data_IF_914733029866
#
_entry.id   IF_914733029866
#
_cell.length_a   1.000
_cell.length_b   1.000
_cell.length_c   1.000
_cell.angle_alpha   90.00
_cell.angle_beta   90.00
_cell.angle_gamma   90.00
#
_symmetry.space_group_name_H-M   'P 1'
#
loop_
_entity.id
_entity.type
_entity.pdbx_description
1 polymer ?
#
# COMPACT_ATOMS: atom_id res chain seq x y z
N UNK A 1 -50.16 -38.24 54.00
CA UNK A 1 -50.48 -37.33 54.43
C UNK A 1 -48.77 -36.26 54.64
N UNK A 2 -48.67 -35.59 53.97
CA UNK A 2 -48.90 -34.27 53.03
C UNK A 2 -47.94 -33.96 52.05
N UNK A 3 -48.92 -33.82 50.73
CA UNK A 3 -49.31 -32.92 49.74
C UNK A 3 -48.21 -31.75 49.63
N UNK A 4 -47.70 -32.41 48.06
CA UNK A 4 -46.93 -31.30 47.31
C UNK A 4 -47.54 -29.87 47.04
N UNK A 5 -47.10 -29.22 46.74
CA UNK A 5 -47.21 -27.62 46.00
C UNK A 5 -45.99 -27.52 45.12
N UNK A 6 -46.51 -27.21 43.96
CA UNK A 6 -46.97 -26.55 42.77
C UNK A 6 -45.94 -25.51 42.77
N UNK A 7 -45.14 -26.51 40.85
CA UNK A 7 -44.56 -25.37 40.53
C UNK A 7 -45.29 -23.75 39.85
N UNK A 8 -45.28 -23.15 40.40
CA UNK A 8 -45.93 -21.82 39.70
C UNK A 8 -45.72 -20.37 39.80
N UNK A 9 -44.22 -19.70 39.96
CA UNK A 9 -44.36 -18.25 39.16
C UNK A 9 -43.07 -18.03 39.74
N UNK A 10 -42.72 -17.85 38.37
CA UNK A 10 -41.59 -16.63 37.84
C UNK A 10 -42.19 -16.40 36.09
N UNK A 11 -42.75 -15.04 36.33
CA UNK A 11 -43.26 -15.10 34.94
C UNK A 11 -41.81 -13.91 34.51
N UNK A 12 -41.45 -14.21 33.32
CA UNK A 12 -40.57 -12.86 32.74
C UNK A 12 -41.45 -11.95 32.19
N UNK A 13 -41.40 -10.82 32.41
CA UNK A 13 -41.54 -9.62 31.79
C UNK A 13 -41.93 -9.77 30.08
N UNK A 14 -43.15 -9.95 29.68
CA UNK A 14 -43.49 -10.21 28.35
C UNK A 14 -42.84 -8.61 27.62
N UNK A 15 -43.35 -7.89 28.32
CA UNK A 15 -43.20 -5.87 27.65
C UNK A 15 -41.78 -5.78 27.21
N UNK A 16 -40.60 -6.47 27.96
CA UNK A 16 -39.29 -5.95 27.66
C UNK A 16 -38.81 -6.48 26.58
N UNK A 17 -39.07 -8.18 26.57
CA UNK A 17 -38.61 -8.94 25.51
C UNK A 17 -39.18 -8.53 23.99
N UNK A 18 -40.21 -7.58 23.68
CA UNK A 18 -40.47 -6.83 22.21
C UNK A 18 -39.59 -6.24 22.31
N UNK A 19 -39.44 -5.03 22.83
CA UNK A 19 -38.48 -3.80 22.16
C UNK A 19 -37.06 -4.02 21.86
N UNK A 20 -36.78 -5.18 22.50
CA UNK A 20 -35.51 -6.17 22.29
C UNK A 20 -35.18 -6.59 20.93
N UNK A 21 -36.35 -7.40 20.68
CA UNK A 21 -36.38 -8.60 19.53
C UNK A 21 -36.75 -7.40 18.33
N UNK A 22 -38.02 -6.44 18.53
CA UNK A 22 -37.82 -5.26 17.46
C UNK A 22 -36.80 -4.52 16.48
N UNK A 23 -35.98 -4.25 17.95
CA UNK A 23 -34.73 -3.53 17.78
C UNK A 23 -33.82 -4.11 16.42
N UNK A 24 -33.55 -5.99 17.42
CA UNK A 24 -32.45 -6.89 16.40
C UNK A 24 -32.88 -7.17 15.29
N UNK A 25 -34.53 -6.91 14.95
CA UNK A 25 -35.33 -6.88 13.36
C UNK A 25 -34.79 -5.80 12.38
N UNK A 26 -34.54 -4.89 12.92
CA UNK A 26 -34.34 -3.80 12.41
C UNK A 26 -33.01 -3.84 11.33
N UNK A 27 -32.00 -4.24 12.28
CA UNK A 27 -30.66 -4.50 11.93
C UNK A 27 -30.79 -5.77 10.93
N UNK A 28 -31.49 -6.90 10.94
CA UNK A 28 -31.47 -8.02 9.87
C UNK A 28 -32.30 -7.91 8.82
N UNK A 29 -32.72 -6.72 8.03
CA UNK A 29 -33.32 -6.53 7.12
C UNK A 29 -32.30 -5.96 5.96
N UNK A 30 -31.38 -5.05 6.16
CA UNK A 30 -30.77 -4.68 5.35
C UNK A 30 -29.63 -5.64 5.10
N UNK A 31 -29.47 -6.66 4.01
CA UNK A 31 -28.05 -7.40 3.25
C UNK A 31 -27.56 -6.23 2.98
N UNK A 32 -26.15 -6.27 3.43
CA UNK A 32 -25.86 -5.37 2.96
C UNK A 32 -25.24 -5.55 1.82
N UNK A 33 -25.56 -3.87 0.71
CA UNK A 33 -25.45 -4.01 -0.54
C UNK A 33 -24.46 -5.11 -1.30
N UNK A 34 -24.58 -5.73 -2.39
CA UNK A 34 -23.23 -6.23 -3.09
C UNK A 34 -22.01 -5.41 -2.97
N UNK A 35 -22.51 -3.88 -2.97
CA UNK A 35 -21.77 -2.81 -3.20
C UNK A 35 -20.95 -2.40 -2.03
N UNK A 36 -21.25 -2.87 -0.94
CA UNK A 36 -20.70 -2.45 0.15
C UNK A 36 -18.91 -2.36 0.46
N UNK A 37 -18.37 -4.02 0.53
CA UNK A 37 -16.86 -4.11 0.26
C UNK A 37 -16.49 -3.43 -1.03
N UNK A 38 -16.83 -3.23 -1.98
CA UNK A 38 -16.34 -2.71 -3.08
C UNK A 38 -16.03 -1.25 -3.77
N UNK A 39 -17.28 -0.42 -2.63
CA UNK A 39 -16.91 1.12 -2.59
C UNK A 39 -16.12 1.85 -1.18
N UNK A 40 -16.10 0.62 -0.44
CA UNK A 40 -15.07 0.52 0.67
C UNK A 40 -13.50 0.53 -0.08
N UNK A 41 -13.24 -0.28 -0.85
CA UNK A 41 -12.06 -0.32 -1.32
C UNK A 41 -12.15 0.90 -2.10
N UNK A 42 -12.59 1.12 -3.44
CA UNK A 42 -12.09 2.12 -3.94
C UNK A 42 -12.24 3.68 -3.17
N UNK A 43 -13.11 3.88 -2.00
CA UNK A 43 -13.41 4.73 -1.45
C UNK A 43 -11.77 4.89 -0.63
N UNK A 44 -10.74 3.79 0.03
CA UNK A 44 -9.46 3.78 0.33
C UNK A 44 -8.26 3.76 -0.48
N UNK A 45 -8.80 3.34 -1.79
CA UNK A 45 -8.05 3.96 -2.78
C UNK A 45 -7.80 5.37 -2.93
N UNK A 46 -9.17 6.10 -3.16
CA UNK A 46 -8.90 7.75 -3.37
C UNK A 46 -8.59 8.40 -2.40
N UNK A 47 -8.46 7.72 -1.06
CA UNK A 47 -8.19 8.45 -0.32
C UNK A 47 -6.89 8.22 0.58
N UNK A 48 -6.27 6.70 -0.05
CA UNK A 48 -4.59 6.85 0.00
C UNK A 48 -3.91 7.31 -1.36
N UNK A 49 -4.82 7.60 -2.57
CA UNK A 49 -4.24 8.45 -3.34
C UNK A 49 -3.87 9.93 -2.84
N UNK A 50 -5.45 10.52 -2.07
CA UNK A 50 -4.64 11.77 -1.89
C UNK A 50 -4.44 12.27 -1.22
N UNK A 51 -4.16 11.36 -0.06
CA UNK A 51 -3.12 11.62 1.15
C UNK A 51 -1.66 11.52 0.67
N UNK A 52 -0.87 10.36 -0.03
CA UNK A 52 -0.21 9.94 -0.32
C UNK A 52 0.77 11.19 -1.23
N UNK A 53 1.71 11.68 -0.45
CA UNK A 53 2.41 12.59 -1.14
C UNK A 53 4.10 12.09 -1.14
N UNK A 54 4.51 11.12 -0.77
CA UNK A 54 5.63 10.59 -1.09
C UNK A 54 6.39 10.48 -2.10
N UNK A 55 5.91 10.23 -3.57
CA UNK A 55 6.21 10.09 -4.38
C UNK A 55 6.49 11.63 -5.61
N UNK A 56 6.21 12.47 -4.55
CA UNK A 56 6.57 13.82 -4.73
C UNK A 56 7.89 14.35 -4.96
N UNK A 57 8.47 13.36 -3.68
CA UNK A 57 9.78 13.27 -3.48
C UNK A 57 10.81 12.15 -3.98
N UNK A 58 9.92 10.61 -3.62
CA UNK A 58 10.70 9.60 -4.16
C UNK A 58 10.41 9.94 -5.82
N UNK A 59 9.97 9.87 -6.43
CA UNK A 59 9.70 9.90 -8.17
C UNK A 59 10.07 10.92 -8.70
N UNK A 60 9.75 12.10 -8.10
CA UNK A 60 9.97 13.99 -8.55
C UNK A 60 11.20 14.25 -8.30
N UNK A 61 11.76 13.82 -7.51
CA UNK A 61 13.17 14.50 -6.95
C UNK A 61 14.22 13.07 -6.59
N UNK A 62 14.06 12.69 -5.94
CA UNK A 62 14.83 11.37 -6.06
C UNK A 62 15.78 10.52 -6.26
N UNK A 63 14.83 9.89 -7.57
CA UNK A 63 14.60 9.09 -8.23
C UNK A 63 15.70 9.57 -9.34
N UNK A 64 14.93 10.63 -10.08
CA UNK A 64 15.69 11.12 -11.25
C UNK A 64 17.49 11.36 -11.10
N UNK A 65 17.67 11.85 -9.95
CA UNK A 65 19.11 12.24 -9.72
C UNK A 65 19.88 11.04 -9.43
N UNK A 66 19.27 9.90 -8.71
CA UNK A 66 20.17 8.53 -8.27
C UNK A 66 20.29 7.89 -9.97
N UNK A 67 19.18 7.87 -10.39
CA UNK A 67 19.44 7.24 -12.17
C UNK A 67 20.51 8.27 -13.03
N UNK A 68 20.62 9.76 -12.91
CA UNK A 68 21.71 9.94 -13.51
C UNK A 68 22.68 9.38 -13.29
N UNK A 69 23.15 8.89 -12.11
CA UNK A 69 24.55 8.67 -11.23
C UNK A 69 24.55 7.23 -11.33
N UNK A 70 23.55 6.03 -11.19
CA UNK A 70 23.39 4.81 -11.16
C UNK A 70 22.75 3.90 -11.58
N UNK A 71 22.80 2.88 -12.39
CA UNK A 71 21.99 1.78 -13.11
C UNK A 71 20.40 2.36 -12.32
N UNK A 72 19.47 1.74 -13.24
CA UNK A 72 17.86 2.03 -12.72
C UNK A 72 17.96 0.86 -11.54
N UNK A 73 18.57 -0.29 -11.64
CA UNK A 73 18.24 -1.43 -10.62
C UNK A 73 19.01 -0.98 -9.70
N UNK A 74 19.98 -0.63 -9.31
CA UNK A 74 20.99 0.28 -8.30
C UNK A 74 20.35 1.47 -7.57
N UNK A 75 19.82 2.33 -8.43
CA UNK A 75 19.13 3.47 -8.04
C UNK A 75 17.66 3.22 -6.94
N UNK A 76 16.58 1.82 -7.55
CA UNK A 76 15.74 1.59 -7.09
C UNK A 76 16.43 0.87 -5.93
N UNK A 77 17.45 0.16 -5.61
CA UNK A 77 17.58 -0.42 -4.71
C UNK A 77 17.97 0.04 -3.17
N UNK A 78 18.73 1.27 -3.83
CA UNK A 78 19.02 2.67 -2.72
C UNK A 78 17.82 3.16 -2.05
N UNK A 79 17.00 3.65 -3.27
CA UNK A 79 15.67 4.57 -2.66
C UNK A 79 14.76 3.22 -2.37
N UNK A 80 14.80 2.01 -2.42
CA UNK A 80 13.92 1.08 -1.73
C UNK A 80 14.38 1.04 -0.12
N UNK A 81 15.42 0.80 -0.10
CA UNK A 81 16.34 0.83 1.53
C UNK A 81 16.18 1.77 2.01
N UNK A 82 16.34 3.20 1.35
CA UNK A 82 15.68 4.31 2.40
C UNK A 82 14.78 5.06 2.65
N UNK A 83 13.79 4.38 1.64
CA UNK A 83 12.46 4.33 1.92
C UNK A 83 11.70 3.71 2.90
N UNK A 84 12.28 2.31 3.20
CA UNK A 84 11.93 1.43 4.37
C UNK A 84 12.71 1.87 5.53
N UNK A 85 13.78 2.81 5.26
CA UNK A 85 14.11 3.04 6.60
C UNK A 85 13.63 4.35 7.53
N UNK A 86 12.79 5.37 6.36
CA UNK A 86 11.78 6.39 6.76
C UNK A 86 10.68 5.63 7.58
N UNK A 87 9.87 4.66 7.45
CA UNK A 87 9.05 3.95 7.83
C UNK A 87 9.31 3.06 8.85
N UNK A 88 10.78 3.19 9.29
CA UNK A 88 11.56 2.75 10.43
C UNK A 88 10.38 3.27 12.16
N UNK A 89 10.21 4.27 12.18
CA UNK A 89 9.25 5.18 13.13
C UNK A 89 8.94 4.28 13.48
N UNK A 90 7.29 4.11 12.67
CA UNK A 90 6.05 3.58 13.00
C UNK A 90 6.21 2.19 13.63
N UNK A 91 7.31 1.54 13.67
CA UNK A 91 7.10 0.05 14.14
C UNK A 91 7.59 0.51 15.52
N UNK A 92 8.07 1.39 16.16
CA UNK A 92 8.00 1.77 17.58
C UNK A 92 6.80 2.60 18.09
N UNK A 93 5.68 3.08 17.18
CA UNK A 93 4.96 3.77 17.76
C UNK A 93 3.94 2.36 18.30
N UNK A 94 4.13 2.32 19.63
CA UNK A 94 3.08 1.58 20.13
C UNK A 94 1.29 1.72 20.56
N UNK A 95 0.29 1.21 20.07
CA UNK A 95 -0.98 1.41 20.39
C UNK A 95 -2.34 1.84 19.12
N UNK A 96 -1.68 1.02 18.12
CA UNK A 96 -2.44 1.32 16.96
C UNK A 96 -2.64 3.21 16.60
N UNK A 97 -1.93 3.97 16.58
CA UNK A 97 -1.64 5.40 15.97
C UNK A 97 -1.41 5.38 14.79
N UNK A 98 -0.79 6.35 14.02
CA UNK A 98 -0.94 6.68 12.37
C UNK A 98 -0.24 5.96 11.80
N UNK A 99 0.47 4.90 12.85
CA UNK A 99 1.22 3.59 12.01
C UNK A 99 0.13 2.45 11.48
N UNK A 100 -1.12 1.86 12.61
CA UNK A 100 -1.69 1.12 12.29
C UNK A 100 -1.57 -0.15 12.07
N UNK A 101 -1.84 -1.04 11.22
CA UNK A 101 -1.52 -2.39 11.17
C UNK A 101 0.13 -3.03 10.69
N UNK A 102 0.59 -1.15 9.82
CA UNK A 102 2.43 -1.55 9.85
C UNK A 102 2.93 -1.47 10.50
N UNK A 103 2.55 -0.97 12.09
CA UNK A 103 3.63 -1.52 13.07
C UNK A 103 3.92 -3.03 14.08
N UNK A 104 2.47 -3.97 13.34
CA UNK A 104 2.33 -5.09 13.36
C UNK A 104 2.63 -5.87 12.52
N UNK A 105 3.16 -5.77 11.54
CA UNK A 105 3.79 -6.31 10.50
C UNK A 105 5.34 -7.21 10.61
N UNK A 106 5.42 -8.31 10.47
CA UNK A 106 6.83 -8.65 10.05
C UNK A 106 7.90 -7.95 9.54
N UNK A 107 8.96 -7.16 10.33
CA UNK A 107 9.66 -6.61 10.10
C UNK A 107 10.74 -6.95 8.63
N UNK A 108 11.42 -8.19 8.59
CA UNK A 108 11.53 -8.41 7.65
C UNK A 108 10.43 -8.84 6.37
N UNK A 109 9.49 -9.08 6.41
CA UNK A 109 8.65 -9.24 5.27
C UNK A 109 7.95 -7.61 4.98
N UNK A 110 8.23 -6.63 5.58
CA UNK A 110 7.77 -5.01 5.00
C UNK A 110 9.18 -4.51 4.46
N UNK A 111 10.54 -4.95 5.21
CA UNK A 111 11.43 -4.61 4.17
C UNK A 111 11.40 -5.14 2.83
N UNK A 112 11.29 -6.33 2.73
CA UNK A 112 11.40 -7.06 1.52
C UNK A 112 10.77 -6.72 0.47
N UNK A 113 9.11 -6.26 1.07
CA UNK A 113 8.16 -5.79 0.48
C UNK A 113 8.57 -4.13 -0.35
N UNK A 114 9.00 -3.42 0.63
CA UNK A 114 9.02 -2.08 -0.04
C UNK A 114 10.41 -2.10 -1.05
N UNK A 115 11.33 -3.01 -0.70
CA UNK A 115 12.30 -2.62 -1.77
C UNK A 115 11.98 -3.65 -2.76
N UNK A 116 11.30 -4.51 -2.74
CA UNK A 116 10.51 -4.80 -4.22
C UNK A 116 9.23 -3.95 -4.93
N UNK A 117 8.32 -3.79 -4.02
CA UNK A 117 7.95 -2.44 -4.40
C UNK A 117 8.55 -1.00 -5.06
N UNK A 118 9.86 -0.51 -4.40
CA UNK A 118 10.45 0.38 -5.15
C UNK A 118 10.96 0.16 -6.33
N UNK A 119 11.58 -0.88 -6.80
CA UNK A 119 11.48 -1.65 -8.24
C UNK A 119 10.16 -1.54 -9.28
N UNK A 120 9.24 -1.78 -8.67
CA UNK A 120 8.12 -2.18 -9.57
C UNK A 120 7.85 -0.58 -9.79
N UNK A 121 7.68 0.06 -8.82
CA UNK A 121 6.95 1.74 -9.28
C UNK A 121 7.97 2.36 -9.71
N UNK A 122 9.54 2.10 -9.66
CA UNK A 122 10.26 2.63 -10.78
C UNK A 122 10.12 1.94 -12.19
N UNK A 123 9.97 0.78 -12.63
CA UNK A 123 9.59 0.25 -13.73
C UNK A 123 8.23 0.79 -13.78
N UNK A 124 7.09 1.52 -13.68
CA UNK A 124 6.03 1.85 -13.85
C UNK A 124 6.98 3.15 -14.59
N UNK A 125 7.34 4.52 -13.53
CA UNK A 125 7.40 5.29 -13.61
C UNK A 125 8.35 5.19 -15.14
N UNK A 126 9.71 4.67 -15.02
CA UNK A 126 10.09 4.78 -16.43
C UNK A 126 9.51 4.39 -17.63
N UNK A 127 8.54 3.38 -17.60
CA UNK A 127 7.54 3.25 -19.10
C UNK A 127 6.86 3.94 -19.37
N UNK A 128 6.88 5.15 -17.97
CA UNK A 128 5.11 6.14 -18.04
C UNK A 128 5.64 7.31 -18.63
N UNK A 129 7.19 7.75 -18.91
CA UNK A 129 8.00 8.59 -19.34
C UNK A 129 8.11 9.66 -18.12
N UNK A 130 8.31 8.93 -16.76
CA UNK A 130 8.55 9.69 -15.63
C UNK A 130 7.12 10.25 -14.94
N UNK A 131 6.16 9.49 -15.21
CA UNK A 131 4.91 10.14 -15.15
C UNK A 131 4.66 9.95 -13.18
N UNK A 132 4.88 11.00 -12.62
CA UNK A 132 4.76 10.44 -10.94
C UNK A 132 3.08 10.65 -10.51
N UNK A 133 2.33 10.89 -11.36
CA UNK A 133 0.82 10.85 -10.93
C UNK A 133 0.94 8.61 -10.93
N UNK A 134 1.13 8.37 -12.35
CA UNK A 134 1.22 6.77 -12.30
C UNK A 134 1.63 6.02 -10.96
N UNK A 135 2.90 6.97 -10.30
CA UNK A 135 3.75 6.10 -9.27
C UNK A 135 2.77 6.72 -8.27
N UNK A 136 2.15 7.77 -7.95
CA UNK A 136 1.20 7.92 -6.86
C UNK A 136 -0.11 6.75 -6.73
N UNK A 137 -0.49 6.49 -8.17
CA UNK A 137 -1.75 5.29 -8.56
C UNK A 137 -1.45 3.84 -8.16
N UNK A 138 0.19 3.83 -8.38
CA UNK A 138 0.61 2.31 -8.28
C UNK A 138 0.75 2.33 -6.47
N UNK A 139 1.12 3.45 -5.91
CA UNK A 139 1.52 3.38 -4.69
C UNK A 139 0.37 2.97 -3.31
N UNK A 140 -1.08 4.29 -3.83
CA UNK A 140 -1.74 3.99 -3.36
C UNK A 140 -2.82 2.35 -3.66
N UNK A 141 -2.35 1.48 -4.89
CA UNK A 141 -3.07 0.60 -5.01
C UNK A 141 -2.48 -0.32 -4.14
N UNK A 142 -1.04 -0.04 -3.61
CA UNK A 142 -0.29 -0.55 -2.63
C UNK A 142 -0.87 -0.38 -1.71
N UNK A 143 -1.07 0.33 -1.15
CA UNK A 143 -1.33 1.09 0.77
C UNK A 143 -2.64 0.45 0.72
N UNK A 144 -3.51 0.60 -0.53
CA UNK A 144 -5.36 0.00 -0.67
C UNK A 144 -4.82 -2.10 -0.50
N UNK A 145 -4.46 -2.27 -1.06
CA UNK A 145 -4.66 -3.17 -1.10
C UNK A 145 -3.91 -4.65 -0.06
N UNK A 146 -3.29 -3.83 0.71
CA UNK A 146 -2.35 -3.97 2.07
C UNK A 146 -3.56 -3.89 3.46
N UNK A 147 -4.53 -3.13 3.15
CA UNK A 147 -5.12 -2.56 4.41
C UNK A 147 -6.70 -3.27 4.18
N UNK A 148 -6.55 -3.94 2.69
CA UNK A 148 -7.61 -5.26 2.56
C UNK A 148 -7.69 -6.38 2.62
N UNK A 149 -6.54 -7.02 2.37
CA UNK A 149 -5.89 -8.57 2.35
C UNK A 149 -6.10 -8.52 4.04
N UNK A 150 -6.60 -9.61 5.05
CA UNK A 150 -7.39 -10.33 5.96
C UNK A 150 -5.71 -10.77 6.09
N UNK A 151 -4.86 -10.57 6.31
CA UNK A 151 -3.43 -11.43 6.80
C UNK A 151 -2.45 -10.90 7.46
N UNK A 152 -2.43 -9.90 8.30
CA UNK A 152 -1.28 -9.08 9.59
C UNK A 152 -1.24 -10.05 10.34
N UNK A 153 -2.10 -10.80 10.92
CA UNK A 153 -2.13 -11.63 12.25
C UNK A 153 -1.19 -12.69 11.15
N UNK A 154 0.00 -12.72 11.64
CA UNK A 154 0.97 -13.54 10.81
C UNK A 154 1.27 -14.76 12.21
N UNK A 155 0.59 -14.66 13.08
CA UNK A 155 0.30 -15.78 14.46
C UNK A 155 -0.40 -16.64 14.08
N UNK A 156 -1.47 -16.63 13.88
CA UNK A 156 -1.87 -17.51 13.30
C UNK A 156 -2.08 -18.81 11.59
N UNK A 157 -2.11 -19.80 11.65
CA UNK A 157 -2.13 -20.58 10.62
C UNK A 157 -3.78 -20.57 9.98
N UNK A 158 -4.23 -20.31 8.95
CA UNK A 158 -3.04 -19.87 7.39
C UNK A 158 -2.62 -19.10 7.09
N UNK A 159 -3.35 -17.67 7.95
CA UNK A 159 -2.71 -16.09 7.89
C UNK A 159 -1.39 -16.17 7.36
N UNK A 160 -0.45 -15.99 8.39
CA UNK A 160 1.24 -16.39 7.95
C UNK A 160 1.89 -16.93 7.14
N UNK A 161 0.82 -17.92 6.82
CA UNK A 161 1.72 -18.59 5.41
C UNK A 161 1.74 -17.82 4.09
N UNK A 162 -0.07 -16.96 4.11
CA UNK A 162 -0.67 -16.08 2.66
C UNK A 162 -0.14 -15.00 2.84
N UNK A 163 0.46 -14.10 4.13
CA UNK A 163 1.28 -13.24 4.02
C UNK A 163 2.77 -13.44 3.82
N UNK A 164 3.64 -14.74 3.90
CA UNK A 164 4.69 -15.36 3.39
C UNK A 164 4.58 -15.21 1.47
N UNK A 165 3.69 -16.25 1.11
CA UNK A 165 3.61 -16.78 -0.17
C UNK A 165 3.31 -14.76 -0.95
N UNK A 166 2.29 -14.08 -0.13
CA UNK A 166 2.01 -13.19 -0.40
C UNK A 166 3.42 -11.92 -1.04
N UNK A 167 4.71 -11.89 -0.01
CA UNK A 167 5.68 -11.11 -0.20
C UNK A 167 6.35 -11.88 -1.07
N UNK A 168 6.49 -13.37 -1.31
CA UNK A 168 7.36 -13.93 -2.28
C UNK A 168 6.35 -13.57 -3.87
N UNK A 169 5.62 -13.92 -3.73
CA UNK A 169 5.02 -12.77 -5.33
C UNK A 169 5.59 -12.00 -5.66
N UNK A 170 5.43 -10.48 -4.85
CA UNK A 170 5.99 -9.26 -4.92
C UNK A 170 7.64 -9.06 -4.79
N UNK A 171 8.34 -10.04 -4.78
CA UNK A 171 9.65 -9.89 -4.60
C UNK A 171 9.53 -10.78 -6.22
N UNK A 172 9.09 -11.64 -6.38
CA UNK A 172 8.94 -12.32 -7.61
C UNK A 172 8.60 -11.77 -8.81
N UNK A 173 7.56 -10.64 -8.50
CA UNK A 173 7.38 -9.89 -9.73
C UNK A 173 8.76 -9.14 -10.02
N UNK A 174 8.84 -8.02 -9.09
CA UNK A 174 10.21 -7.43 -9.31
C UNK A 174 11.80 -8.09 -10.10
N UNK A 175 11.83 -9.08 -9.67
CA UNK A 175 12.67 -10.50 -10.38
C UNK A 175 12.24 -10.56 -11.54
N UNK A 176 11.17 -11.01 -12.07
CA UNK A 176 10.66 -11.15 -13.52
C UNK A 176 11.28 -9.74 -13.96
N UNK A 177 10.29 -7.95 -13.48
CA UNK A 177 10.85 -7.08 -14.73
C UNK A 177 11.77 -6.99 -14.89
N UNK A 178 12.97 -7.10 -13.41
CA UNK A 178 14.69 -6.93 -13.78
C UNK A 178 15.17 -7.47 -14.79
N UNK A 179 14.37 -9.15 -14.93
CA UNK A 179 15.15 -10.02 -15.96
C UNK A 179 14.60 -9.99 -17.45
N UNK A 180 13.14 -9.31 -17.99
CA UNK A 180 12.81 -9.30 -18.84
C UNK A 180 13.05 -7.50 -19.46
N UNK A 181 13.17 -6.43 -18.38
CA UNK A 181 13.31 -5.16 -18.90
C UNK A 181 14.80 -5.05 -18.54
N UNK A 182 15.60 -5.56 -18.10
CA UNK A 182 16.80 -5.52 -18.08
C UNK A 182 17.49 -4.79 -16.63
N UNK A 183 18.43 -4.37 -15.85
CA UNK A 183 18.59 -3.45 -14.79
C UNK A 183 19.62 -2.31 -15.20
N UNK A 184 19.62 -2.20 -16.01
CA UNK A 184 20.49 -1.25 -16.46
C UNK A 184 19.17 0.51 -16.51
N UNK A 185 18.14 -0.17 -17.53
CA UNK A 185 16.73 0.76 -17.68
C UNK A 185 15.01 0.33 -16.99
N UNK A 186 15.07 -0.71 -16.70
CA UNK A 186 13.90 -0.99 -16.55
C UNK A 186 12.74 -0.49 -17.35
N UNK A 187 12.57 -0.32 -18.56
CA UNK A 187 12.32 -0.27 -19.56
C UNK A 187 12.64 -0.49 -20.72
N UNK A 188 12.02 -0.79 -21.97
CA UNK A 188 11.87 -1.47 -23.29
C UNK A 188 12.20 -0.12 -24.21
N UNK A 189 11.68 1.52 -23.56
CA UNK A 189 11.76 2.42 -24.10
C UNK A 189 13.31 2.80 -24.31
N UNK A 190 13.69 3.76 -25.10
CA UNK A 190 15.14 4.14 -25.70
C UNK A 190 15.22 5.78 -24.38
N UNK A 191 16.16 5.96 -24.07
CA UNK A 191 17.09 6.83 -23.06
C UNK A 191 16.48 8.28 -23.64
N UNK A 192 16.28 8.36 -24.61
CA UNK A 192 15.70 9.46 -25.22
C UNK A 192 14.72 10.02 -24.80
N UNK A 193 13.69 8.81 -24.19
CA UNK A 193 12.50 9.02 -23.65
C UNK A 193 12.16 9.30 -22.35
N UNK A 194 13.38 9.32 -21.66
CA UNK A 194 13.43 9.28 -20.17
C UNK A 194 14.20 10.38 -20.07
N UNK A 195 13.93 11.47 -20.47
CA UNK A 195 14.94 13.15 -20.57
C UNK A 195 14.73 13.48 -19.21
N UNK A 196 13.95 12.93 -17.95
CA UNK A 196 13.79 13.52 -16.82
C UNK A 196 15.15 13.17 -15.87
N UNK A 197 16.02 12.11 -16.97
CA UNK A 197 17.48 11.69 -16.13
C UNK A 197 18.46 12.24 -16.44
N UNK A 198 18.19 13.15 -17.07
CA UNK A 198 19.21 14.01 -18.25
C UNK A 198 19.55 15.42 -18.21
N UNK A 199 18.11 16.25 -17.23
CA UNK A 199 18.03 17.07 -17.14
C UNK A 199 18.61 17.87 -15.63
N UNK A 200 20.12 17.65 -15.33
CA UNK A 200 20.50 19.17 -14.57
C UNK A 200 20.27 19.87 -15.08
N UNK A 201 19.48 20.79 -14.25
CA UNK A 201 18.97 22.42 -14.26
C UNK A 201 19.58 23.19 -15.88
N UNK A 202 18.72 23.27 -16.48
CA UNK A 202 19.60 24.06 -18.14
C UNK A 202 20.41 25.21 -17.67
N UNK A 203 21.91 25.30 -17.32
CA UNK A 203 22.97 25.92 -17.25
C UNK A 203 23.99 25.99 -18.12
N UNK A 204 22.69 27.06 -18.95
CA UNK A 204 23.55 27.15 -20.13
C UNK A 204 22.64 28.32 -20.63
N UNK A 205 22.59 29.24 -19.79
CA UNK A 205 21.73 30.63 -20.00
C UNK A 205 22.56 31.76 -20.55
N UNK A 206 24.54 31.15 -21.07
CA UNK A 206 25.12 32.11 -21.87
C UNK A 206 25.38 31.46 -23.03
N UNK A 207 24.37 32.25 -24.12
CA UNK A 207 24.52 32.20 -25.79
C UNK A 207 23.43 33.34 -26.04
N UNK A 208 23.01 34.35 -25.32
CA UNK A 208 22.73 35.97 -26.44
C UNK A 208 23.71 36.78 -26.99
N UNK A 209 24.56 36.16 -27.30
CA UNK A 209 25.62 36.62 -28.41
C UNK A 209 25.86 36.15 -29.96
N UNK A 210 25.32 35.91 -30.66
CA UNK A 210 25.67 35.87 -31.97
C UNK A 210 26.63 37.32 -32.58
N UNK A 211 27.71 37.02 -33.38
CA UNK A 211 28.30 37.81 -34.11
C UNK A 211 27.36 39.07 -34.64
N UNK A 212 28.28 40.20 -34.37
CA UNK A 212 27.62 41.72 -35.79
C UNK A 212 26.97 41.50 -36.72
#
# INVERSE_FOLDING_TARGET
MVRGGDLRHCRPDLHRAHFVCLLRWHTAGMAPLPFGPILSVLLLFVVNMLINGEELGWRGYALPRLQGKYSVLTASLILGVIWSLFHLPIFFTHGGGVGGNLASEPLLGFLMRTVADAVLVTWVFNNTRGSVLLAILFHAAVNTWTQVLPGIDTAHYPAGLLYWLFIGLICLAAVIVVLVFGPARLSLKPVSEMAYVTDPVRTDGTNLHGPE
#
